data_IF_414022549603
#
_entry.id   IF_414022549603
#
_cell.length_a   1.000
_cell.length_b   1.000
_cell.length_c   1.000
_cell.angle_alpha   90.00
_cell.angle_beta   90.00
_cell.angle_gamma   90.00
#
_symmetry.space_group_name_H-M   'P 1'
#
loop_
_entity.id
_entity.type
_entity.pdbx_description
1 polymer ?
#
# COMPACT_ATOMS: atom_id res chain seq x y z
N UNK A 1 5.73 7.64 18.12
CA UNK A 1 4.49 7.18 17.49
C UNK A 1 4.24 7.98 16.47
N UNK A 2 3.78 6.61 15.44
CA UNK A 2 3.53 7.41 13.41
C UNK A 2 2.26 7.79 13.16
N UNK A 3 2.33 8.57 12.71
CA UNK A 3 1.07 9.38 11.73
C UNK A 3 0.44 8.93 11.23
N UNK A 4 -0.67 8.65 10.84
CA UNK A 4 -1.91 8.08 9.71
C UNK A 4 -2.91 8.71 9.94
N UNK A 5 -2.98 9.33 8.97
CA UNK A 5 -4.57 9.78 7.94
C UNK A 5 -5.42 8.77 8.29
N UNK A 6 -6.68 9.28 8.79
CA UNK A 6 -7.90 8.42 8.71
C UNK A 6 -8.50 8.42 6.81
N UNK A 7 -8.41 7.37 6.15
CA UNK A 7 -8.75 7.07 5.40
C UNK A 7 -10.32 7.85 5.03
N UNK A 8 -11.23 7.77 5.87
CA UNK A 8 -12.09 8.65 5.98
C UNK A 8 -11.87 10.77 5.62
N UNK A 9 -10.30 11.21 5.61
CA UNK A 9 -9.73 12.26 5.26
C UNK A 9 -8.87 11.90 4.37
N UNK A 10 -8.65 11.12 3.64
CA UNK A 10 -7.80 10.85 2.73
C UNK A 10 -8.29 11.37 1.50
N UNK A 11 -7.28 12.26 0.96
CA UNK A 11 -7.59 13.39 -0.07
C UNK A 11 -6.09 12.31 -1.42
N UNK A 12 -6.48 11.45 -2.17
CA UNK A 12 -5.25 11.90 -3.39
C UNK A 12 -4.92 12.53 -3.95
N UNK A 13 -5.53 13.71 -4.03
CA UNK A 13 -4.98 14.58 -4.68
C UNK A 13 -4.05 15.17 -3.91
N UNK A 14 -3.75 15.04 -2.56
CA UNK A 14 -2.43 15.85 -2.19
C UNK A 14 -1.52 14.92 -1.49
N UNK A 15 -1.32 13.89 -2.74
CA UNK A 15 0.00 13.03 -2.80
C UNK A 15 0.87 13.40 -3.87
N UNK A 16 2.16 14.00 -3.19
CA UNK A 16 3.30 13.99 -3.85
C UNK A 16 4.57 13.36 -4.03
N UNK A 17 5.21 13.56 -5.32
CA UNK A 17 6.47 12.69 -5.64
C UNK A 17 7.34 13.37 -4.50
N UNK A 18 7.72 11.91 -4.24
CA UNK A 18 9.24 12.16 -3.40
C UNK A 18 10.49 11.81 -4.29
N UNK A 19 11.65 11.26 -3.40
CA UNK A 19 12.52 10.84 -3.88
C UNK A 19 12.42 9.54 -4.79
N UNK A 20 13.05 9.37 -6.00
CA UNK A 20 13.57 8.40 -6.77
C UNK A 20 14.67 7.61 -6.16
N UNK A 21 14.12 6.38 -5.88
CA UNK A 21 15.63 5.38 -5.13
C UNK A 21 15.68 4.53 -6.04
N UNK A 22 16.85 3.93 -6.44
CA UNK A 22 17.36 2.45 -7.22
C UNK A 22 17.65 1.80 -6.31
N UNK A 23 16.86 0.83 -6.83
CA UNK A 23 17.56 -1.15 -6.22
C UNK A 23 17.45 -2.04 -7.04
N UNK A 24 17.94 -3.49 -6.64
CA UNK A 24 18.08 -4.42 -8.11
C UNK A 24 16.64 -4.62 -8.74
N UNK A 25 16.63 -4.53 -10.03
CA UNK A 25 15.85 -4.76 -10.28
C UNK A 25 14.53 -3.87 -10.57
N UNK A 26 14.72 -3.10 -9.80
CA UNK A 26 13.54 -1.87 -9.05
C UNK A 26 13.65 -0.51 -9.27
N UNK A 27 13.07 0.41 -9.57
CA UNK A 27 13.48 1.78 -9.26
C UNK A 27 11.78 2.13 -8.39
N UNK A 28 12.26 3.25 -7.00
CA UNK A 28 11.30 3.24 -6.70
C UNK A 28 10.86 4.99 -6.03
N UNK A 29 9.64 5.52 -6.44
CA UNK A 29 9.76 6.82 -6.22
C UNK A 29 8.65 6.78 -5.11
N UNK A 30 9.33 7.49 -3.78
CA UNK A 30 8.22 7.45 -2.27
C UNK A 30 7.13 8.40 -2.82
N UNK A 31 6.45 8.47 -2.20
CA UNK A 31 5.59 8.94 -1.58
C UNK A 31 5.35 9.90 -0.37
N UNK A 32 4.64 11.39 -1.02
CA UNK A 32 4.86 12.47 0.86
C UNK A 32 3.37 12.80 0.27
N UNK A 33 2.70 13.34 1.62
CA UNK A 33 1.54 14.18 1.81
C UNK A 33 1.61 15.37 1.78
N UNK A 34 0.76 16.18 1.41
CA UNK A 34 0.72 17.54 1.79
C UNK A 34 -0.59 18.09 1.86
N UNK A 35 -1.54 18.50 3.23
CA UNK A 35 -2.30 19.04 3.30
C UNK A 35 -2.39 20.25 4.22
N UNK A 36 -2.37 21.41 3.08
CA UNK A 36 -2.15 22.85 3.91
C UNK A 36 -0.84 23.13 4.40
N UNK A 37 -0.70 23.21 5.63
CA UNK A 37 1.11 23.64 6.06
C UNK A 37 1.25 22.24 6.85
N UNK A 38 0.45 21.32 6.82
CA UNK A 38 1.28 19.69 7.14
C UNK A 38 1.85 19.37 5.74
N UNK A 39 3.04 18.73 5.85
CA UNK A 39 3.69 17.82 5.14
C UNK A 39 4.59 16.61 5.65
N UNK A 40 4.39 15.66 5.44
CA UNK A 40 4.50 14.53 5.66
C UNK A 40 5.28 13.43 4.56
N UNK A 41 6.51 13.25 4.92
CA UNK A 41 7.60 12.68 4.07
C UNK A 41 7.74 11.07 4.18
N UNK A 42 6.16 10.36 5.02
CA UNK A 42 5.99 9.31 4.59
C UNK A 42 4.34 9.02 4.86
N UNK A 43 3.75 8.19 3.90
CA UNK A 43 2.24 8.30 4.05
C UNK A 43 1.45 6.81 4.71
N UNK A 44 1.00 7.21 5.51
CA UNK A 44 0.25 6.35 6.34
C UNK A 44 -1.27 6.58 6.53
N UNK A 45 -2.04 5.19 6.30
CA UNK A 45 -3.27 5.63 6.18
C UNK A 45 -3.98 4.51 7.25
N UNK A 46 -4.99 4.84 8.00
CA UNK A 46 -5.45 4.29 8.50
C UNK A 46 -6.98 3.67 8.08
N UNK A 47 -6.96 2.54 8.14
CA UNK A 47 -8.07 1.91 7.68
C UNK A 47 -9.59 2.21 7.97
N UNK A 48 -10.67 2.09 8.10
CA UNK A 48 -11.95 1.32 8.40
C UNK A 48 -11.89 0.16 8.85
N UNK A 49 -12.96 -0.36 9.66
CA UNK A 49 -13.11 -1.46 10.12
C UNK A 49 -13.26 -2.40 8.94
N UNK A 50 -12.05 -3.59 8.91
CA UNK A 50 -11.53 -4.57 7.68
C UNK A 50 -11.78 -5.68 8.51
N UNK A 51 -12.81 -6.89 7.87
CA UNK A 51 -12.90 -7.73 8.28
C UNK A 51 -12.29 -8.95 7.93
N UNK A 52 -11.06 -9.82 8.91
CA UNK A 52 -10.32 -10.78 7.90
C UNK A 52 -10.89 -11.72 7.05
N UNK A 53 -10.10 -11.93 6.48
CA UNK A 53 -10.63 -13.19 5.29
C UNK A 53 -9.96 -14.40 5.56
N UNK A 54 -8.60 -14.33 5.66
CA UNK A 54 -7.46 -14.88 5.65
C UNK A 54 -5.84 -14.26 5.63
N UNK A 55 -5.48 -15.05 6.98
CA UNK A 55 -3.78 -14.75 7.00
C UNK A 55 -2.79 -15.83 6.11
N UNK A 56 -2.21 -15.30 5.32
CA UNK A 56 -1.13 -16.18 4.69
C UNK A 56 0.29 -16.12 5.17
N UNK A 57 0.45 -16.96 5.74
CA UNK A 57 2.14 -16.77 6.85
C UNK A 57 2.88 -17.40 6.01
N UNK A 58 2.38 -18.09 4.56
CA UNK A 58 4.09 -18.41 3.81
C UNK A 58 4.20 -17.21 2.76
N UNK A 59 3.24 -16.41 2.70
CA UNK A 59 3.60 -14.92 1.67
C UNK A 59 3.19 -14.02 2.49
N UNK A 60 3.65 -13.69 3.75
CA UNK A 60 3.46 -12.67 4.53
C UNK A 60 1.86 -11.76 4.23
N UNK A 61 1.12 -12.46 4.12
CA UNK A 61 -0.06 -11.51 2.92
C UNK A 61 -1.57 -11.73 4.20
N UNK A 62 -1.90 -10.66 4.49
CA UNK A 62 -3.56 -10.55 4.92
C UNK A 62 -4.14 -9.96 3.99
N UNK A 63 -5.56 -10.94 3.78
CA UNK A 63 -6.91 -10.57 3.10
C UNK A 63 -7.48 -9.95 3.70
N UNK A 64 -8.14 -8.91 3.42
CA UNK A 64 -9.14 -8.50 4.23
C UNK A 64 -10.34 -8.00 3.29
N UNK A 65 -11.69 -8.10 4.13
CA UNK A 65 -13.20 -7.17 3.48
C UNK A 65 -13.48 -6.23 3.61
N UNK A 66 -14.04 -5.54 3.42
CA UNK A 66 -14.51 -4.00 3.42
C UNK A 66 -15.59 -4.41 4.34
N UNK A 67 -16.34 -3.88 5.53
CA UNK A 67 -17.82 -3.53 6.24
C UNK A 67 -18.26 -2.49 4.87
N UNK A 68 -19.77 -2.99 5.36
CA UNK A 68 -20.88 -2.59 3.87
C UNK A 68 -20.67 -0.82 4.27
N UNK A 69 -20.26 -0.16 5.23
CA UNK A 69 -20.02 1.38 5.24
C UNK A 69 -19.19 1.98 5.34
N UNK A 70 -17.85 1.04 4.59
CA UNK A 70 -16.57 1.56 4.67
C UNK A 70 -16.40 2.29 3.46
N UNK A 71 -15.21 3.04 3.52
CA UNK A 71 -14.58 4.00 2.26
C UNK A 71 -13.03 3.58 2.01
N UNK A 72 -13.00 2.73 2.61
CA UNK A 72 -11.20 2.00 2.06
C UNK A 72 -10.84 1.86 0.53
N UNK A 73 -11.83 0.44 -0.02
CA UNK A 73 -11.58 0.09 -1.23
C UNK A 73 -11.73 1.43 -2.15
N UNK A 74 -12.62 2.21 -2.01
CA UNK A 74 -13.43 3.48 -2.88
C UNK A 74 -12.46 4.28 -2.86
N UNK A 75 -11.63 4.77 -1.85
CA UNK A 75 -10.75 5.35 -1.67
C UNK A 75 -9.06 4.52 -2.36
N UNK A 76 -8.69 3.65 -2.55
CA UNK A 76 -7.91 2.56 -2.68
C UNK A 76 -8.29 2.67 -4.12
N UNK A 77 -9.51 2.61 -4.75
CA UNK A 77 -9.52 2.87 -6.15
C UNK A 77 -9.11 3.97 -7.14
N UNK A 78 -9.47 5.18 -6.15
CA UNK A 78 -9.84 6.12 -6.73
C UNK A 78 -8.03 6.74 -6.97
N UNK A 79 -7.33 6.31 -5.45
CA UNK A 79 -5.66 6.69 -5.50
C UNK A 79 -4.98 5.56 -6.65
N UNK A 80 -5.39 4.15 -6.75
CA UNK A 80 -4.81 3.81 -7.76
C UNK A 80 -5.00 4.00 -9.31
N UNK A 81 -6.09 4.79 -9.84
CA UNK A 81 -6.48 5.33 -10.81
C UNK A 81 -5.61 6.47 -10.73
N UNK A 82 -5.42 7.30 -10.03
CA UNK A 82 -4.78 8.83 -10.14
C UNK A 82 -3.49 8.16 -10.01
N UNK A 83 -2.49 7.11 -9.49
CA UNK A 83 -1.33 6.83 -9.86
C UNK A 83 -0.98 6.27 -11.00
N UNK A 84 -1.77 5.62 -11.52
CA UNK A 84 -1.72 4.75 -12.54
C UNK A 84 -1.41 6.10 -13.74
N UNK A 85 -2.37 6.90 -13.85
CA UNK A 85 -2.50 8.27 -14.36
C UNK A 85 -1.02 9.04 -14.70
N UNK A 86 -0.34 9.11 -13.56
CA UNK A 86 0.65 10.01 -13.29
C UNK A 86 2.23 9.10 -13.37
N UNK A 87 1.62 7.76 -13.36
CA UNK A 87 2.45 6.61 -13.89
C UNK A 87 3.22 7.02 -15.45
N UNK A 88 2.11 7.39 -16.48
CA UNK A 88 2.31 7.14 -17.64
C UNK A 88 2.79 8.60 -17.82
N UNK A 89 2.48 9.39 -17.38
CA UNK A 89 3.17 10.73 -17.64
C UNK A 89 4.43 11.18 -17.05
N UNK A 90 5.05 10.78 -16.03
CA UNK A 90 6.09 11.19 -15.45
C UNK A 90 7.07 9.91 -15.47
N UNK A 91 6.90 8.46 -16.49
CA UNK A 91 8.32 7.66 -16.13
C UNK A 91 9.34 7.93 -16.83
N UNK A 92 9.07 8.91 -17.56
CA UNK A 92 10.28 9.27 -18.31
C UNK A 92 11.34 10.31 -18.05
N UNK A 93 10.85 10.96 -17.27
CA UNK A 93 11.30 11.68 -16.21
C UNK A 93 11.97 11.17 -14.80
N UNK A 94 11.51 10.51 -14.49
CA UNK A 94 11.82 9.74 -13.05
C UNK A 94 12.94 8.12 -13.44
N UNK A 95 12.69 7.56 -15.30
CA UNK A 95 13.74 6.91 -15.52
C UNK A 95 14.98 7.61 -16.78
N UNK A 96 14.94 9.10 -16.42
CA UNK A 96 16.51 9.48 -16.67
C UNK A 96 16.31 9.32 -18.70
N UNK A 97 14.73 9.55 -18.49
CA UNK A 97 14.45 9.64 -20.47
C UNK A 97 14.69 7.98 -21.17
N UNK A 98 14.73 7.29 -20.82
CA UNK A 98 15.00 5.64 -21.13
C UNK A 98 13.86 5.46 -21.37
N UNK A 99 13.47 5.23 -23.11
CA UNK A 99 12.47 5.11 -23.52
C UNK A 99 11.82 3.40 -22.79
N UNK A 100 10.68 2.78 -23.39
CA UNK A 100 10.18 1.61 -22.84
C UNK A 100 10.61 0.94 -24.91
N UNK A 101 10.84 -0.40 -24.24
CA UNK A 101 11.36 -0.95 -25.30
C UNK A 101 10.09 -1.36 -26.38
N UNK A 102 10.09 -0.82 -27.62
CA UNK A 102 8.75 -0.82 -28.70
C UNK A 102 7.74 -1.85 -28.48
N UNK A 103 7.88 -3.28 -28.15
CA UNK A 103 7.47 -4.27 -28.09
C UNK A 103 6.77 -4.35 -26.39
N UNK A 104 7.15 -3.36 -25.50
CA UNK A 104 6.82 -3.38 -24.26
C UNK A 104 5.48 -1.72 -24.21
N UNK A 105 3.88 -2.31 -23.97
CA UNK A 105 3.21 -1.39 -23.70
C UNK A 105 3.19 -1.23 -22.16
N UNK A 106 2.66 -0.08 -21.75
CA UNK A 106 2.73 0.23 -20.12
C UNK A 106 1.34 -0.56 -19.58
N UNK A 107 1.50 -1.64 -19.05
CA UNK A 107 0.70 -2.19 -18.24
C UNK A 107 0.08 -1.21 -17.53
N UNK A 108 -1.22 -1.96 -16.66
CA UNK A 108 -1.90 -0.89 -15.80
C UNK A 108 -0.88 -1.98 -14.45
N UNK A 109 -1.37 -0.46 -13.59
CA UNK A 109 -0.61 -0.71 -12.06
C UNK A 109 -0.91 -2.21 -11.52
N UNK A 110 -0.30 -2.86 -10.69
CA UNK A 110 -0.58 -4.15 -10.48
C UNK A 110 -1.75 -3.69 -9.18
N UNK A 111 -2.81 -4.50 -9.39
CA UNK A 111 -4.10 -3.85 -7.83
C UNK A 111 -3.41 -5.06 -7.23
N UNK A 112 -3.58 -3.77 -6.13
CA UNK A 112 -3.99 -4.45 -4.13
C UNK A 112 -5.60 -5.07 -3.59
N UNK A 113 -6.32 -5.09 -5.04
CA UNK A 113 -7.63 -4.98 -4.70
C UNK A 113 -8.29 -5.71 -6.00
N UNK A 114 -8.65 -6.99 -5.50
CA UNK A 114 -9.03 -8.29 -6.14
C UNK A 114 -10.52 -8.61 -5.55
N UNK A 115 -11.58 -8.91 -6.60
CA UNK A 115 -12.95 -9.04 -6.05
C UNK A 115 -13.47 -8.73 -4.97
N UNK A 116 -13.45 -7.40 -4.55
CA UNK A 116 -13.74 -6.90 -3.50
C UNK A 116 -12.91 -6.89 -2.30
N UNK A 117 -12.07 -7.79 -2.27
CA UNK A 117 -10.85 -7.90 -1.58
C UNK A 117 -9.62 -7.16 -1.26
N UNK A 118 -9.18 -6.96 -0.09
CA UNK A 118 -7.95 -6.18 -0.34
C UNK A 118 -6.26 -7.02 0.24
N UNK A 119 -5.70 -6.72 -0.10
CA UNK A 119 -4.41 -7.74 0.12
C UNK A 119 -3.33 -7.15 0.76
N UNK A 120 -3.36 -6.80 1.92
CA UNK A 120 -1.72 -5.92 2.82
C UNK A 120 -0.98 -7.13 2.85
N UNK A 121 0.48 -6.36 2.35
CA UNK A 121 1.80 -7.41 3.06
C UNK A 121 2.18 -6.71 4.20
N UNK A 122 2.30 -7.88 4.57
CA UNK A 122 2.70 -7.81 6.21
C UNK A 122 4.46 -7.30 6.02
N UNK A 123 5.28 -7.10 6.95
CA UNK A 123 6.70 -7.46 6.63
C UNK A 123 7.11 -8.49 6.64
N UNK A 124 8.46 -8.74 6.25
CA UNK A 124 9.50 -9.94 6.10
C UNK A 124 9.36 -10.70 7.69
N UNK A 125 8.85 -10.10 8.98
CA UNK A 125 8.71 -10.76 10.34
C UNK A 125 7.71 -10.30 10.74
N UNK A 126 6.09 -11.13 10.33
CA UNK A 126 5.01 -10.50 10.89
C UNK A 126 4.47 -10.23 12.70
N UNK A 127 5.51 -11.38 13.03
CA UNK A 127 5.60 -11.24 14.51
C UNK A 127 6.14 -10.28 15.35
N UNK A 128 6.89 -8.64 14.82
CA UNK A 128 7.56 -7.64 14.44
C UNK A 128 6.48 -6.28 14.23
N UNK A 129 5.43 -6.57 14.00
CA UNK A 129 3.84 -5.86 13.62
C UNK A 129 3.57 -5.83 15.14
N UNK A 130 3.32 -4.53 15.41
CA UNK A 130 2.09 -4.79 16.67
C UNK A 130 0.69 -4.62 16.51
N UNK A 131 0.18 -5.34 17.21
CA UNK A 131 -1.61 -6.52 17.55
C UNK A 131 -1.75 -5.84 18.36
N UNK A 132 -2.70 -4.41 18.51
CA UNK A 132 -3.51 -4.36 19.92
C UNK A 132 -4.68 -4.79 19.87
N UNK A 133 -4.83 -5.53 20.86
CA UNK A 133 -6.32 -5.52 21.34
C UNK A 133 -6.85 -5.17 22.82
N UNK A 134 -8.14 -5.18 24.00
CA UNK A 134 -8.43 -5.01 24.51
C UNK A 134 -7.66 -5.75 25.54
N UNK A 135 -6.18 -6.49 25.80
CA UNK A 135 -5.64 -6.97 26.71
C UNK A 135 -3.74 -6.62 26.66
N UNK A 136 -4.06 -5.42 25.29
CA UNK A 136 -2.50 -5.03 25.10
C UNK A 136 -2.10 -5.81 23.67
N UNK A 137 -0.55 -5.63 23.26
CA UNK A 137 -0.33 -6.25 22.09
C UNK A 137 0.16 -7.15 22.26
N UNK A 138 -0.35 -8.07 21.56
CA UNK A 138 -0.57 -9.49 20.93
C UNK A 138 0.57 -9.16 19.65
N UNK A 139 1.05 -10.89 19.59
CA UNK A 139 2.48 -11.40 18.15
C UNK A 139 0.96 -11.60 16.99
N UNK A 140 1.01 -11.29 15.98
CA UNK A 140 0.47 -11.54 14.53
C UNK A 140 0.73 -13.18 14.40
N UNK A 141 -0.73 -14.44 14.84
CA UNK A 141 -0.32 -15.36 14.30
C UNK A 141 -1.77 -16.23 13.99
N UNK A 142 -2.07 -17.27 13.01
CA UNK A 142 -3.18 -18.04 13.02
C UNK A 142 -3.96 -18.25 14.67
N UNK A 143 -3.06 -17.84 15.91
CA UNK A 143 -3.87 -18.31 17.00
C UNK A 143 -4.66 -16.94 17.16
N UNK A 144 -3.84 -15.83 17.20
CA UNK A 144 -4.29 -14.72 17.68
C UNK A 144 -5.10 -13.96 16.25
N UNK A 145 -4.82 -13.96 15.30
CA UNK A 145 -5.66 -13.14 14.00
C UNK A 145 -6.61 -14.55 13.44
N UNK A 146 -7.80 -13.72 13.68
CA UNK A 146 -8.41 -15.46 12.51
C UNK A 146 -9.62 -14.64 11.61
N UNK A 147 -10.01 -15.35 11.07
CA UNK A 147 -11.00 -15.47 9.91
C UNK A 147 -12.36 -15.19 10.75
N UNK A 148 -12.58 -13.74 10.29
CA UNK A 148 -14.25 -12.82 10.92
C UNK A 148 -13.67 -11.89 11.45
N UNK A 149 -12.26 -11.92 12.28
CA UNK A 149 -12.16 -10.39 12.99
C UNK A 149 -11.80 -9.47 12.14
N UNK A 150 -12.39 -8.49 12.92
CA UNK A 150 -12.93 -7.29 13.03
C UNK A 150 -11.89 -6.31 13.20
N UNK A 151 -11.04 -5.87 11.83
CA UNK A 151 -9.75 -4.76 12.57
C UNK A 151 -9.79 -3.24 12.03
N UNK A 152 -8.66 -2.70 12.48
CA UNK A 152 -8.19 -1.45 11.69
C UNK A 152 -6.91 -1.50 11.49
N UNK A 153 -6.00 -1.73 10.20
CA UNK A 153 -4.76 -1.08 9.81
C UNK A 153 -4.29 -0.21 9.60
N UNK A 154 -3.02 0.01 10.00
CA UNK A 154 -2.08 1.17 9.98
C UNK A 154 -1.21 0.68 8.43
N UNK A 155 -1.55 1.59 7.30
CA UNK A 155 -0.90 0.79 6.44
C UNK A 155 0.12 2.11 5.57
N UNK A 156 1.17 1.98 5.66
CA UNK A 156 2.43 2.55 5.51
C UNK A 156 2.24 2.49 3.52
N UNK A 157 2.35 3.49 3.19
CA UNK A 157 2.61 3.67 1.53
C UNK A 157 4.26 3.92 1.16
N UNK A 158 4.64 3.58 0.45
CA UNK A 158 6.41 3.73 0.42
C UNK A 158 6.38 4.38 -0.94
N UNK A 159 5.60 4.07 -1.56
CA UNK A 159 5.67 4.62 -3.52
C UNK A 159 5.08 3.86 -4.24
N UNK A 160 5.63 3.79 -5.78
CA UNK A 160 5.43 3.33 -6.63
C UNK A 160 6.72 2.57 -6.88
N UNK A 161 6.83 0.97 -7.75
CA UNK A 161 8.17 0.45 -7.77
C UNK A 161 7.59 0.15 -9.07
N UNK A 162 8.94 0.90 -9.71
CA UNK A 162 8.47 0.04 -11.57
C UNK A 162 9.76 -0.94 -11.30
N UNK A 163 9.26 -1.99 -12.34
CA UNK A 163 10.44 -3.19 -12.17
C UNK A 163 11.12 -2.97 -13.42
N UNK A 164 12.40 -3.05 -13.17
CA UNK A 164 13.26 -3.15 -14.63
C UNK A 164 14.13 -4.47 -14.57
N UNK A 165 14.77 -4.69 -15.85
CA UNK A 165 14.82 -5.99 -16.39
C UNK A 165 16.19 -5.95 -15.82
N UNK A 166 17.39 -6.80 -16.37
CA UNK A 166 18.58 -7.04 -16.29
C UNK A 166 19.38 -6.18 -16.63
N UNK A 167 19.13 -5.40 -18.10
CA UNK A 167 19.54 -4.42 -18.33
C UNK A 167 19.31 -3.02 -17.81
N UNK A 168 18.75 -3.04 -16.76
CA UNK A 168 17.89 -1.51 -16.01
C UNK A 168 16.41 -1.07 -16.79
N UNK A 169 16.11 -1.45 -17.91
CA UNK A 169 14.90 -1.48 -18.67
C UNK A 169 13.94 -1.58 -17.58
N UNK A 170 12.80 -0.03 -17.94
CA UNK A 170 11.46 -0.53 -17.30
C UNK A 170 10.65 -1.84 -17.82
N UNK A 171 10.28 -2.21 -17.75
CA UNK A 171 9.61 -3.32 -18.32
C UNK A 171 7.86 -3.24 -18.60
N UNK A 172 7.67 -2.01 -17.98
CA UNK A 172 6.30 -1.49 -18.33
C UNK A 172 5.55 -1.67 -16.72
N UNK A 173 6.04 -2.53 -16.19
CA UNK A 173 5.23 -2.95 -15.19
C UNK A 173 5.25 -2.33 -14.01
N UNK A 174 4.82 -2.09 -12.89
CA UNK A 174 4.32 -1.14 -12.03
C UNK A 174 3.81 -1.30 -10.83
N UNK A 175 4.15 -1.02 -9.40
CA UNK A 175 3.22 -1.48 -8.04
C UNK A 175 3.13 -0.41 -7.03
N UNK A 176 1.71 -0.41 -6.60
CA UNK A 176 2.28 0.54 -5.00
C UNK A 176 2.93 -0.37 -3.83
N UNK A 177 3.98 0.25 -4.00
CA UNK A 177 4.51 -0.58 -2.33
C UNK A 177 3.84 0.19 -0.96
N UNK A 178 3.36 -1.23 -0.40
CA UNK A 178 2.51 -1.05 1.44
C UNK A 178 2.88 -2.22 1.27
N UNK A 179 2.51 -1.62 3.31
CA UNK A 179 3.06 -2.78 4.09
C UNK A 179 2.21 -2.19 5.22
N UNK A 180 1.56 -2.80 5.94
CA UNK A 180 1.29 -2.92 7.25
C UNK A 180 2.23 -2.67 8.25
N UNK A 181 1.83 -1.40 9.12
CA UNK A 181 2.74 -1.37 10.22
C UNK A 181 2.27 -0.88 11.71
N UNK A 182 0.92 -1.58 12.16
CA UNK A 182 0.21 -1.85 12.94
C UNK A 182 -1.34 -2.41 12.73
N UNK A 183 -1.44 -2.97 13.64
CA UNK A 183 -3.42 -3.52 13.29
C UNK A 183 -3.88 -3.19 14.74
N UNK A 184 -5.11 -3.04 14.36
CA UNK A 184 -5.74 -2.89 15.88
C UNK A 184 -6.78 -3.64 15.84
N UNK A 185 -7.06 -4.35 16.73
CA UNK A 185 -8.69 -5.69 17.31
C UNK A 185 -9.90 -4.06 17.48
N UNK A 186 -11.04 -4.33 16.45
CA UNK A 186 -11.90 -3.84 17.04
C UNK A 186 -12.71 -4.32 18.39
N UNK A 187 -12.87 -3.90 19.16
CA UNK A 187 -13.93 -5.12 20.26
C UNK A 187 -14.67 -4.71 20.10
N UNK A 188 -15.57 -6.19 19.66
CA UNK A 188 -17.58 -6.19 20.14
C UNK A 188 -17.52 -5.77 21.61
#
# INVERSE_FOLDING_TARGET
MEFAIPISRFDPTKVRWGQARSGPFRKTISFNYEDGQLAFQSLNLMSDPLTVVYLDTDKNQLILEETPQGQFLIKIDQFQTLINGEIKKYYKDWLEGTALPESEAIAPLQPWLKSQKITLYLSNEPSSIPFFTKNGSETISDKTLKPGDLIRAMVRLQGVSLQLNELNDWTGKSRIQHYVIELYRISE
#
